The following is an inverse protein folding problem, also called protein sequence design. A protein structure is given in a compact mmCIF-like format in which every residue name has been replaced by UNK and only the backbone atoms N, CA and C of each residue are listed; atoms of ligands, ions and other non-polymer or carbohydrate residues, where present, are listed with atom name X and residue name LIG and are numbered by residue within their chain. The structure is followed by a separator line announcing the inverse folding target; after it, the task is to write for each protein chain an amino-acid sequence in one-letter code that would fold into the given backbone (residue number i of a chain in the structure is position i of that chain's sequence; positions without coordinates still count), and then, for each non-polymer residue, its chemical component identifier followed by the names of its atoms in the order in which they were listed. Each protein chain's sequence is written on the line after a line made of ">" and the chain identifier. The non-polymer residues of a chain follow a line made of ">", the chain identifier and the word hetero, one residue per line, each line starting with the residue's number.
data_IF_783599580023
#
_entry.id   IF_783599580023
#
_cell.length_a   1.000
_cell.length_b   1.000
_cell.length_c   1.000
_cell.angle_alpha   90.00
_cell.angle_beta   90.00
_cell.angle_gamma   90.00
#
_symmetry.space_group_name_H-M   'P 1'
#
loop_
_entity.id
_entity.type
_entity.pdbx_description
1 polymer ?
#
# COMPACT_ATOMS: atom_id res chain seq x y z
N UNK A 1 -2.37 -14.34 24.42
CA UNK A 1 -2.90 -13.46 25.59
C UNK A 1 -2.96 -11.77 25.42
N UNK A 2 -3.87 -10.90 25.12
CA UNK A 2 -3.59 -9.78 24.89
C UNK A 2 -4.87 -9.14 25.26
N UNK A 3 -4.36 -7.53 25.56
CA UNK A 3 -5.54 -6.87 26.40
C UNK A 3 -6.27 -6.58 25.13
N UNK A 4 -7.81 -6.23 25.14
CA UNK A 4 -8.59 -5.61 24.52
C UNK A 4 -8.82 -4.03 24.52
N UNK A 5 -7.91 -3.36 25.83
CA UNK A 5 -8.28 -2.06 26.33
C UNK A 5 -7.40 -1.94 27.66
N UNK A 6 -6.81 -0.68 27.69
CA UNK A 6 -5.56 -0.17 28.54
C UNK A 6 -5.89 1.22 28.29
N UNK A 7 -6.19 1.22 30.00
CA UNK A 7 -6.78 3.08 30.04
C UNK A 7 -6.32 3.43 31.62
N UNK A 8 -5.73 4.33 32.10
CA UNK A 8 -5.20 5.08 33.16
C UNK A 8 -6.59 6.10 33.46
N UNK A 9 -6.61 6.16 35.16
CA UNK A 9 -6.84 7.55 35.60
C UNK A 9 -5.95 7.97 36.31
N UNK A 10 -5.68 9.27 36.59
CA UNK A 10 -4.79 9.96 37.48
C UNK A 10 -2.95 10.23 36.49
N UNK A 11 -3.43 9.53 35.35
CA UNK A 11 -2.30 10.03 34.38
C UNK A 11 -2.54 9.92 33.23
N UNK A 12 -2.08 10.10 31.98
CA UNK A 12 -2.19 10.25 30.44
C UNK A 12 -1.21 9.02 30.29
N UNK A 13 -1.80 8.22 29.18
CA UNK A 13 -0.90 6.88 28.27
C UNK A 13 -0.67 7.57 27.28
N UNK A 14 0.29 7.58 26.80
CA UNK A 14 1.29 7.85 25.74
C UNK A 14 2.33 6.42 24.79
N UNK A 15 1.91 6.24 23.70
CA UNK A 15 0.59 6.65 22.63
C UNK A 15 -0.44 5.90 23.38
N UNK A 16 -1.71 5.88 22.76
CA UNK A 16 -3.39 5.73 22.77
C UNK A 16 -2.86 4.24 22.98
N UNK A 17 -3.57 3.81 23.56
CA UNK A 17 -3.83 1.85 23.53
C UNK A 17 -4.01 1.22 22.31
N UNK A 18 -2.94 0.56 22.07
CA UNK A 18 -3.08 -0.45 20.75
C UNK A 18 -2.79 -2.14 21.19
N UNK A 19 -3.32 -2.87 21.10
CA UNK A 19 -3.46 -4.26 21.26
C UNK A 19 -1.65 -4.91 20.68
N UNK A 20 -1.18 -4.18 19.58
CA UNK A 20 0.28 -4.72 19.27
C UNK A 20 1.44 -3.77 20.04
N UNK A 21 0.50 -2.68 20.99
CA UNK A 21 1.76 -2.24 21.17
C UNK A 21 2.37 -2.70 22.79
N UNK A 22 3.55 -2.56 22.83
CA UNK A 22 4.14 -3.40 24.52
C UNK A 22 4.62 -2.06 25.37
N UNK A 23 4.75 -1.05 24.93
CA UNK A 23 5.60 0.11 25.42
C UNK A 23 5.11 1.35 25.69
N UNK A 24 4.75 1.64 26.74
CA UNK A 24 4.04 3.36 27.06
C UNK A 24 4.61 4.47 27.83
N UNK A 25 4.62 5.66 27.51
CA UNK A 25 4.95 6.42 28.44
C UNK A 25 3.30 6.55 29.20
N UNK A 26 3.85 6.76 30.83
CA UNK A 26 2.42 7.04 31.60
C UNK A 26 2.82 8.25 32.38
N UNK A 27 2.69 9.42 31.99
CA UNK A 27 2.35 10.70 32.61
C UNK A 27 1.42 11.12 33.51
N UNK A 28 2.30 10.70 35.01
CA UNK A 28 1.12 11.57 35.72
C UNK A 28 0.63 12.75 36.18
N UNK A 29 -0.93 12.95 36.54
CA UNK A 29 -1.55 14.47 36.55
C UNK A 29 -1.26 14.39 38.07
N UNK A 30 -0.90 15.94 38.62
CA UNK A 30 -0.59 16.64 39.81
C UNK A 30 -1.51 16.74 40.40
N UNK A 31 -1.02 15.86 41.69
CA UNK A 31 -2.56 15.59 42.77
C UNK A 31 -3.15 14.35 42.75
N UNK A 32 -3.10 13.69 41.72
CA UNK A 32 -3.71 12.44 41.21
C UNK A 32 -3.22 11.28 41.36
N UNK A 33 -3.97 10.16 42.04
CA UNK A 33 -3.44 9.17 41.99
C UNK A 33 -3.63 8.13 40.81
N UNK A 34 -2.30 7.21 40.75
CA UNK A 34 -2.86 6.25 39.48
C UNK A 34 -3.06 5.43 39.39
N UNK A 35 -4.35 4.68 39.09
CA UNK A 35 -5.06 3.45 38.68
C UNK A 35 -5.36 3.31 36.90
N UNK A 36 -4.95 1.85 36.57
CA UNK A 36 -5.14 1.27 35.77
C UNK A 36 -6.02 0.30 35.58
N UNK A 37 -6.82 0.13 34.35
CA UNK A 37 -8.07 -0.29 34.03
C UNK A 37 -7.76 -1.17 32.88
N UNK A 38 -7.01 -2.69 32.97
CA UNK A 38 -6.33 -3.40 31.68
C UNK A 38 -8.19 -4.72 31.66
N UNK A 39 -8.35 -4.60 30.31
CA UNK A 39 -9.78 -5.41 29.76
C UNK A 39 -8.93 -6.38 28.97
N UNK A 40 -8.73 -7.75 29.72
CA UNK A 40 -8.12 -9.01 28.70
C UNK A 40 -9.52 -8.81 27.29
N UNK A 41 -8.49 -9.40 26.23
CA UNK A 41 -9.39 -9.51 24.92
C UNK A 41 -10.38 -11.04 24.91
N UNK A 42 -9.76 -11.54 25.96
CA UNK A 42 -10.51 -12.78 26.12
C UNK A 42 -10.89 -12.93 27.85
N UNK A 43 -12.33 -12.97 27.96
CA UNK A 43 -12.85 -13.48 29.68
C UNK A 43 -11.86 -14.16 30.34
N UNK A 44 -11.34 -15.16 29.68
CA UNK A 44 -11.17 -16.57 30.14
C UNK A 44 -9.20 -15.71 30.64
N UNK A 45 -8.89 -14.68 29.95
CA UNK A 45 -7.56 -14.25 30.26
C UNK A 45 -7.39 -13.70 32.01
N UNK A 46 -6.46 -13.95 32.79
CA UNK A 46 -6.40 -13.09 33.84
C UNK A 46 -5.04 -11.87 33.16
N UNK A 47 -5.64 -10.74 34.59
CA UNK A 47 -4.35 -9.33 34.39
C UNK A 47 -3.75 -9.12 35.52
N UNK A 48 -2.88 -8.77 35.74
CA UNK A 48 -2.21 -8.55 37.12
C UNK A 48 -1.43 -7.12 36.70
N UNK A 49 -1.14 -6.75 37.95
CA UNK A 49 -0.81 -5.01 37.64
C UNK A 49 0.66 -5.40 38.73
N UNK A 50 1.70 -5.00 38.30
CA UNK A 50 3.12 -5.13 39.06
C UNK A 50 3.70 -3.92 39.18
N UNK A 51 4.26 -3.22 40.20
CA UNK A 51 5.06 -2.04 40.06
C UNK A 51 6.58 -2.74 40.13
N UNK A 52 7.53 -2.10 39.33
CA UNK A 52 8.63 -2.17 39.55
C UNK A 52 9.56 -3.20 39.52
N UNK A 53 8.72 -4.56 39.16
CA UNK A 53 8.77 -5.58 38.45
C UNK A 53 7.76 -6.64 38.26
N UNK A 54 8.10 -8.19 37.54
CA UNK A 54 7.24 -8.75 36.85
C UNK A 54 6.90 -9.94 38.14
N UNK A 55 7.01 -9.82 38.88
CA UNK A 55 7.17 -11.30 40.24
C UNK A 55 6.76 -10.18 41.62
N UNK A 56 6.74 -11.37 42.27
CA UNK A 56 6.45 -11.11 43.52
C UNK A 56 5.21 -10.59 44.06
N UNK A 57 5.02 -9.84 45.44
CA UNK A 57 3.85 -9.68 46.60
C UNK A 57 3.10 -8.55 45.96
N UNK A 58 3.60 -7.35 45.08
CA UNK A 58 3.14 -5.81 45.07
C UNK A 58 2.32 -6.20 43.54
N UNK A 59 1.75 -6.92 43.39
CA UNK A 59 0.48 -6.80 42.41
C UNK A 59 -0.62 -6.14 42.75
N UNK A 60 -1.42 -5.35 41.76
CA UNK A 60 -2.67 -4.69 41.76
C UNK A 60 -3.58 -4.85 40.76
N UNK A 61 -4.70 -4.96 41.10
CA UNK A 61 -6.02 -5.53 40.34
C UNK A 61 -6.39 -4.41 39.23
N UNK A 62 -7.31 -4.18 38.64
CA UNK A 62 -8.03 -2.89 37.96
C UNK A 62 -8.68 -2.10 39.40
N UNK A 63 -8.48 -0.84 38.37
CA UNK A 63 -9.30 0.64 39.66
C UNK A 63 -8.66 0.35 41.19
N UNK A 64 -7.45 -0.73 41.39
CA UNK A 64 -6.54 0.17 42.48
C UNK A 64 -5.65 0.77 42.59
N UNK A 65 -5.75 1.68 43.73
CA UNK A 65 -4.50 2.57 43.46
C UNK A 65 -3.21 2.16 43.63
N UNK A 66 -2.06 2.41 42.50
CA UNK A 66 -0.93 2.11 42.34
C UNK A 66 0.12 3.36 42.88
N UNK A 67 1.17 3.41 44.04
CA UNK A 67 1.81 3.81 44.69
C UNK A 67 2.94 4.28 43.71
N UNK A 68 2.96 4.68 42.89
CA UNK A 68 3.57 4.62 41.83
C UNK A 68 4.26 6.30 41.43
N UNK A 69 6.05 6.43 41.62
CA UNK A 69 6.29 7.80 41.59
C UNK A 69 7.48 8.15 39.88
N UNK A 70 7.72 8.80 40.05
CA UNK A 70 8.61 9.47 38.66
C UNK A 70 9.43 8.51 38.79
N UNK A 71 9.99 7.85 38.40
CA UNK A 71 11.01 7.11 37.40
C UNK A 71 10.76 5.12 37.43
N UNK A 72 9.24 5.51 38.44
CA UNK A 72 8.79 3.76 38.28
C UNK A 72 8.42 3.11 37.14
N UNK A 73 8.21 1.91 37.15
CA UNK A 73 8.14 1.13 35.83
C UNK A 73 6.55 0.02 36.61
N UNK A 74 5.78 0.10 35.36
CA UNK A 74 4.21 -0.55 35.92
C UNK A 74 4.59 -1.48 34.70
N UNK A 75 4.30 -2.74 35.13
CA UNK A 75 3.74 -3.85 34.20
C UNK A 75 2.70 -4.06 34.26
N UNK A 76 1.92 -5.01 33.29
CA UNK A 76 0.85 -5.48 33.34
C UNK A 76 0.94 -6.77 32.31
N UNK A 77 0.47 -7.58 33.12
CA UNK A 77 0.56 -9.15 32.60
C UNK A 77 -1.02 -9.63 32.25
N UNK A 78 -0.81 -9.94 31.17
CA UNK A 78 -1.87 -10.93 30.88
C UNK A 78 -1.25 -12.33 30.24
N UNK A 79 -2.21 -13.31 31.14
CA UNK A 79 -2.11 -14.66 31.08
C UNK A 79 -3.21 -15.18 30.84
N UNK A 80 -3.20 -16.83 30.31
CA UNK A 80 -4.39 -17.62 30.32
C UNK A 80 -4.67 -17.94 31.27
N UNK A 81 -5.71 -18.66 31.54
CA UNK A 81 -6.73 -19.16 32.11
C UNK A 81 -6.31 -19.91 33.01
N UNK A 82 -4.91 -20.66 32.66
CA UNK A 82 -3.91 -21.54 33.56
C UNK A 82 -3.32 -21.08 34.86
N UNK A 83 -3.10 -19.55 34.19
CA UNK A 83 -1.99 -18.60 35.33
C UNK A 83 -2.98 -18.94 36.90
N UNK A 84 -2.06 -19.29 37.85
CA UNK A 84 -2.35 -19.67 39.47
C UNK A 84 -3.48 -18.71 39.63
N UNK A 85 -4.00 -19.14 40.61
CA UNK A 85 -4.94 -18.33 41.48
C UNK A 85 -4.30 -16.92 41.94
N UNK A 86 -4.93 -15.97 42.13
CA UNK A 86 -4.22 -14.50 42.59
C UNK A 86 -3.76 -14.62 44.09
N UNK A 87 -4.23 -15.11 44.66
CA UNK A 87 -3.42 -15.44 45.61
C UNK A 87 -2.00 -16.09 45.55
N UNK A 88 -1.61 -16.47 44.87
CA UNK A 88 -0.13 -17.75 44.73
C UNK A 88 0.66 -16.01 44.21
N UNK A 89 2.06 -15.96 44.84
CA UNK A 89 2.89 -14.89 44.97
C UNK A 89 4.34 -15.99 44.15
N UNK A 90 4.95 -14.75 43.88
CA UNK A 90 6.40 -15.06 43.25
C UNK A 90 6.78 -15.40 41.83
N UNK A 91 7.95 -15.79 41.45
CA UNK A 91 8.78 -16.35 40.20
C UNK A 91 7.41 -16.80 39.19
N UNK A 92 6.45 -17.36 39.85
CA UNK A 92 5.51 -18.28 39.03
C UNK A 92 4.58 -17.42 38.00
N UNK A 93 4.32 -16.20 38.15
CA UNK A 93 3.98 -15.12 37.30
C UNK A 93 4.70 -15.12 35.97
N UNK A 94 5.44 -15.34 35.84
CA UNK A 94 6.30 -14.98 34.39
C UNK A 94 6.08 -16.36 33.22
N UNK A 95 5.76 -17.29 33.99
CA UNK A 95 5.81 -18.73 33.29
C UNK A 95 4.15 -18.85 32.14
N UNK A 96 3.32 -18.07 32.82
CA UNK A 96 1.80 -18.01 32.28
C UNK A 96 1.55 -16.68 31.49
N UNK A 97 2.29 -15.54 32.17
CA UNK A 97 2.17 -14.80 30.95
C UNK A 97 2.24 -14.62 29.48
N UNK A 98 1.85 -14.56 28.53
CA UNK A 98 1.67 -14.64 26.98
C UNK A 98 2.10 -13.05 26.37
N UNK A 99 1.82 -12.09 27.32
CA UNK A 99 2.22 -10.73 26.99
C UNK A 99 2.71 -9.82 27.96
N UNK A 100 3.38 -8.90 27.99
CA UNK A 100 3.53 -7.81 29.40
C UNK A 100 3.63 -6.96 28.46
N UNK A 101 2.50 -5.55 29.33
CA UNK A 101 2.93 -4.26 28.88
C UNK A 101 3.35 -3.37 29.78
N UNK A 102 4.54 -2.62 29.17
CA UNK A 102 5.26 -1.87 30.12
C UNK A 102 4.72 -0.49 30.20
N UNK A 103 4.83 0.26 31.25
CA UNK A 103 4.39 1.51 31.58
C UNK A 103 5.36 2.18 32.09
N UNK A 104 6.24 3.02 31.81
CA UNK A 104 7.62 4.05 32.06
C UNK A 104 6.44 5.51 32.42
N UNK A 105 7.02 5.25 34.28
CA UNK A 105 6.56 6.94 34.81
C UNK A 105 8.03 7.71 34.25
N UNK A 106 7.83 8.59 34.03
CA UNK A 106 9.25 9.61 33.89
C UNK A 106 9.72 9.99 35.29
N UNK A 107 10.98 10.36 35.38
CA UNK A 107 11.25 10.67 36.75
C UNK A 107 11.48 11.84 36.83
N UNK A 108 11.81 12.44 37.93
CA UNK A 108 11.69 14.32 37.93
C UNK A 108 13.10 15.18 37.23
N UNK A 109 14.30 13.81 37.46
CA UNK A 109 15.13 14.53 35.98
C UNK A 109 14.39 14.08 34.97
N UNK A 110 13.90 15.13 34.50
CA UNK A 110 12.97 15.28 33.12
C UNK A 110 13.49 14.43 31.67
N UNK A 111 13.93 13.47 31.88
CA UNK A 111 14.80 12.86 30.34
C UNK A 111 15.56 11.90 30.51
N UNK A 112 15.77 10.72 31.05
CA UNK A 112 16.28 9.42 31.35
C UNK A 112 15.25 8.21 30.48
N UNK A 113 15.13 8.99 29.23
CA UNK A 113 14.32 7.99 28.31
C UNK A 113 15.40 6.81 27.57
N UNK A 114 16.56 6.24 28.19
CA UNK A 114 17.37 5.48 28.27
C UNK A 114 17.06 4.38 28.05
N UNK A 115 16.40 4.04 28.73
CA UNK A 115 15.91 2.42 28.11
C UNK A 115 14.81 2.18 27.42
N UNK A 116 14.24 2.87 26.98
CA UNK A 116 13.17 3.19 25.99
C UNK A 116 13.79 3.53 24.73
N UNK A 117 14.68 4.26 24.20
CA UNK A 117 15.65 4.09 23.18
C UNK A 117 16.34 2.96 23.26
N UNK A 118 16.24 2.09 23.99
CA UNK A 118 17.57 0.94 23.88
C UNK A 118 16.65 -0.67 23.86
N UNK A 119 15.16 -0.40 24.14
CA UNK A 119 14.31 -1.06 23.43
C UNK A 119 13.94 -1.11 21.95
N UNK A 120 14.06 0.58 22.01
CA UNK A 120 13.74 0.60 20.28
C UNK A 120 14.94 0.72 19.29
N UNK A 121 16.34 0.49 20.08
CA UNK A 121 17.38 -0.15 18.99
C UNK A 121 17.28 -1.61 18.96
N UNK A 122 17.13 -2.31 19.83
CA UNK A 122 17.06 -3.15 20.38
C UNK A 122 16.47 -4.20 18.77
N UNK A 123 14.78 -3.13 18.83
CA UNK A 123 13.86 -3.68 17.84
C UNK A 123 14.38 -3.34 16.26
N UNK A 124 15.08 -2.95 15.90
CA UNK A 124 15.59 -1.70 15.01
C UNK A 124 16.89 -2.54 14.67
N UNK A 125 17.76 -3.37 16.02
CA UNK A 125 18.44 -4.22 15.46
C UNK A 125 18.55 -5.49 14.94
N UNK A 126 17.19 -5.86 15.61
CA UNK A 126 16.26 -7.47 15.15
C UNK A 126 15.86 -7.31 13.39
N UNK A 127 15.95 -6.52 12.77
CA UNK A 127 15.28 -6.07 11.11
C UNK A 127 16.39 -7.12 11.24
N UNK A 128 15.69 -8.12 10.57
CA UNK A 128 16.17 -9.36 9.37
C UNK A 128 16.75 -8.42 8.03
N UNK A 129 17.88 -8.88 7.57
CA UNK A 129 18.12 -8.51 5.95
C UNK A 129 17.42 -9.37 5.04
N UNK A 130 16.33 -9.27 4.79
CA UNK A 130 16.03 -9.82 3.49
C UNK A 130 16.07 -9.51 1.97
N UNK A 131 16.66 -10.65 0.94
CA UNK A 131 16.76 -10.22 -0.21
C UNK A 131 15.39 -10.17 -1.04
N UNK A 132 14.34 -10.63 -0.44
CA UNK A 132 12.97 -10.53 -1.56
C UNK A 132 11.98 -10.16 -0.43
N UNK A 133 10.78 -9.93 -0.79
CA UNK A 133 9.57 -9.56 -0.20
C UNK A 133 8.99 -10.55 0.30
N UNK A 134 8.86 -10.40 1.73
CA UNK A 134 8.25 -11.09 2.79
C UNK A 134 7.50 -10.35 3.76
N UNK A 135 6.22 -10.74 4.06
CA UNK A 135 5.55 -10.39 5.47
C UNK A 135 6.05 -9.89 6.71
N UNK A 136 6.87 -11.51 7.00
CA UNK A 136 7.68 -11.07 8.55
C UNK A 136 8.55 -9.69 8.51
N UNK A 137 9.23 -9.23 7.48
CA UNK A 137 9.97 -8.57 7.36
C UNK A 137 8.94 -6.89 7.39
N UNK A 138 7.93 -7.08 6.79
CA UNK A 138 6.83 -5.57 7.42
C UNK A 138 6.66 -5.60 8.86
N UNK A 139 6.32 -7.04 9.12
CA UNK A 139 5.99 -7.12 11.02
C UNK A 139 7.26 -6.41 11.36
N UNK A 140 8.33 -7.09 11.19
CA UNK A 140 9.52 -6.39 12.01
C UNK A 140 9.78 -4.84 11.96
N UNK A 141 9.81 -4.09 10.82
CA UNK A 141 9.90 -3.02 10.38
C UNK A 141 8.98 -1.81 11.06
N UNK A 142 7.25 -2.79 11.17
CA UNK A 142 6.20 -2.10 11.87
C UNK A 142 6.64 -1.80 13.28
N UNK A 143 6.96 -3.42 14.20
CA UNK A 143 7.53 -3.29 15.15
C UNK A 143 8.24 -2.18 15.72
N UNK A 144 9.62 -2.50 14.74
CA UNK A 144 10.72 -1.29 15.17
C UNK A 144 9.81 0.42 14.86
N UNK A 145 8.96 0.79 13.92
CA UNK A 145 8.51 2.07 13.85
C UNK A 145 7.72 2.21 15.18
N UNK A 146 6.53 1.44 15.33
CA UNK A 146 5.71 1.96 16.36
C UNK A 146 6.75 2.10 18.03
N UNK A 147 7.34 1.29 18.47
CA UNK A 147 8.66 1.00 19.34
C UNK A 147 8.85 3.44 19.09
N UNK A 148 9.82 2.95 18.15
CA UNK A 148 10.43 4.78 17.38
C UNK A 148 9.52 6.08 17.69
N UNK A 149 7.93 5.70 17.43
CA UNK A 149 7.08 6.56 17.12
C UNK A 149 6.83 7.25 18.44
N UNK A 150 6.67 6.01 18.99
CA UNK A 150 6.65 6.35 20.64
C UNK A 150 7.18 6.84 21.48
N UNK A 151 8.43 7.13 21.10
CA UNK A 151 9.07 7.84 22.41
C UNK A 151 8.71 9.15 22.14
N UNK A 152 9.13 9.47 22.68
CA UNK A 152 9.18 11.29 23.15
C UNK A 152 9.81 12.38 22.37
N UNK A 153 9.71 13.18 21.73
CA UNK A 153 10.76 13.91 21.12
C UNK A 153 11.75 14.29 21.42
N UNK A 154 12.02 14.64 22.46
CA UNK A 154 13.65 14.65 23.07
C UNK A 154 13.58 13.16 23.30
N UNK A 155 13.51 12.14 23.20
CA UNK A 155 14.23 11.00 23.00
C UNK A 155 14.81 10.23 21.85
N UNK A 156 13.98 10.65 20.60
CA UNK A 156 14.26 10.48 19.21
C UNK A 156 15.67 10.46 18.36
N UNK A 157 16.17 11.62 19.38
CA UNK A 157 17.92 12.25 18.43
C UNK A 157 18.80 11.15 19.12
N UNK A 158 18.70 10.33 20.14
CA UNK A 158 19.19 9.47 21.28
C UNK A 158 19.47 7.94 20.32
N UNK A 159 18.37 7.62 19.35
CA UNK A 159 17.97 6.57 18.71
C UNK A 159 19.22 6.41 17.85
N UNK A 160 20.45 5.41 18.03
CA UNK A 160 21.45 5.65 17.03
C UNK A 160 21.98 4.93 16.01
N UNK A 161 20.44 4.13 15.72
CA UNK A 161 20.39 3.36 14.48
C UNK A 161 19.51 3.67 13.79
N UNK A 162 18.75 4.46 13.85
CA UNK A 162 17.56 5.18 12.87
C UNK A 162 17.76 4.42 11.97
N UNK A 163 18.85 5.30 11.27
CA UNK A 163 18.97 5.24 9.76
C UNK A 163 18.73 3.73 9.02
N UNK A 164 19.09 2.24 10.04
CA UNK A 164 18.92 1.29 9.76
C UNK A 164 17.53 1.07 9.34
N UNK A 165 16.06 1.76 10.28
CA UNK A 165 15.22 1.17 10.24
C UNK A 165 14.60 1.95 9.30
N UNK A 166 15.39 3.20 8.84
CA UNK A 166 14.61 3.81 7.06
C UNK A 166 15.33 3.62 6.29
N UNK A 167 16.47 2.56 6.40
CA UNK A 167 16.75 1.80 5.20
C UNK A 167 16.04 0.58 4.93
N UNK A 168 16.02 -0.68 6.28
CA UNK A 168 14.89 -1.18 5.85
C UNK A 168 13.37 -0.83 5.18
N UNK A 169 12.91 0.00 5.87
CA UNK A 169 11.58 0.77 5.28
C UNK A 169 11.70 0.65 3.51
N UNK A 170 12.35 1.74 2.84
CA UNK A 170 12.51 1.97 2.28
C UNK A 170 13.25 0.61 0.86
N UNK A 171 14.00 -0.22 1.66
CA UNK A 171 13.93 -1.60 1.25
C UNK A 171 12.78 -2.18 1.03
N UNK A 172 11.94 -2.53 1.98
CA UNK A 172 10.45 -3.34 1.91
C UNK A 172 9.62 -3.02 1.18
N UNK A 173 9.73 -1.43 0.56
CA UNK A 173 8.89 -0.95 -0.28
C UNK A 173 9.52 -1.56 -1.62
N UNK A 174 10.73 -0.97 -2.03
CA UNK A 174 10.97 -1.72 -3.09
C UNK A 174 10.77 -2.74 -3.83
N UNK A 175 10.87 -4.07 -2.58
CA UNK A 175 10.88 -5.65 -2.85
C UNK A 175 9.65 -5.41 -2.63
N UNK A 176 8.48 -5.21 -2.10
CA UNK A 176 7.19 -4.84 -2.88
C UNK A 176 7.08 -4.51 -3.80
N UNK A 177 7.55 -3.08 -4.25
CA UNK A 177 7.23 -2.93 -5.64
C UNK A 177 7.38 -3.88 -6.73
N UNK A 178 8.84 -4.94 -6.96
CA UNK A 178 8.99 -5.53 -7.50
C UNK A 178 8.24 -7.06 -7.37
N UNK A 179 7.99 -7.40 -6.21
CA UNK A 179 6.97 -8.29 -6.42
C UNK A 179 5.38 -8.21 -7.19
N UNK A 180 4.92 -6.93 -6.87
CA UNK A 180 4.07 -6.32 -7.37
C UNK A 180 4.04 -6.15 -9.06
N UNK A 181 5.15 -5.81 -9.40
CA UNK A 181 5.44 -5.94 -10.86
C UNK A 181 5.24 -7.16 -11.71
N UNK A 182 6.23 -8.24 -10.85
CA UNK A 182 6.56 -9.54 -11.40
C UNK A 182 4.89 -10.47 -11.18
N UNK A 183 4.20 -10.41 -9.94
CA UNK A 183 2.42 -10.42 -9.96
C UNK A 183 1.95 -10.27 -11.34
N UNK A 184 1.98 -8.78 -11.39
CA UNK A 184 1.14 -8.02 -12.75
C UNK A 184 1.75 -8.81 -13.85
N UNK A 185 2.96 -9.00 -14.08
CA UNK A 185 3.49 -10.11 -15.63
C UNK A 185 3.20 -11.24 -15.59
N UNK A 186 3.16 -11.74 -14.60
CA UNK A 186 2.91 -13.33 -14.50
C UNK A 186 1.09 -13.36 -14.89
N UNK A 187 0.34 -12.47 -14.36
CA UNK A 187 -1.08 -12.47 -14.67
C UNK A 187 -1.28 -12.23 -16.25
N UNK A 188 -0.12 -11.59 -16.92
CA UNK A 188 -0.93 -11.52 -18.60
C UNK A 188 -0.90 -12.51 -19.72
N UNK A 189 -1.89 -12.47 -20.09
CA UNK A 189 -2.04 -13.90 -20.86
C UNK A 189 -1.09 -14.47 -22.15
N UNK A 190 -1.00 -15.07 -22.12
CA UNK A 190 0.26 -15.57 -23.25
C UNK A 190 -0.83 -15.04 -24.60
N UNK A 191 0.52 -14.82 -25.78
CA UNK A 191 0.53 -14.06 -26.90
C UNK A 191 -1.01 -14.29 -27.48
N UNK A 192 -1.13 -15.70 -27.84
CA UNK A 192 -1.94 -16.58 -28.84
C UNK A 192 -3.44 -16.05 -28.31
N UNK A 193 -3.67 -15.90 -26.82
CA UNK A 193 -4.99 -16.05 -25.78
C UNK A 193 -4.76 -13.92 -25.89
N UNK A 194 -4.20 -13.00 -26.13
CA UNK A 194 -4.20 -11.62 -26.23
C UNK A 194 -5.68 -11.27 -26.98
N UNK A 195 -6.50 -10.17 -26.42
CA UNK A 195 -7.28 -9.78 -26.44
C UNK A 195 -7.10 -8.26 -26.63
N UNK A 196 -8.03 -6.94 -27.24
CA UNK A 196 -7.55 -5.76 -27.22
C UNK A 196 -8.46 -5.27 -25.79
N UNK A 197 -9.21 -6.07 -25.77
CA UNK A 197 -9.65 -5.42 -23.86
C UNK A 197 -8.86 -5.74 -22.84
N UNK A 198 -7.72 -6.60 -23.60
CA UNK A 198 -6.66 -7.02 -22.20
C UNK A 198 -5.63 -5.68 -21.93
N UNK A 199 -5.57 -4.26 -23.17
CA UNK A 199 -4.49 -3.55 -23.46
C UNK A 199 -4.98 -3.25 -22.03
N UNK A 200 -5.43 -2.14 -21.21
CA UNK A 200 -5.55 -1.83 -19.77
C UNK A 200 -4.37 -2.35 -19.15
N UNK A 201 -4.49 -4.07 -18.58
CA UNK A 201 -3.86 -4.69 -17.96
C UNK A 201 -2.39 -4.82 -18.56
N UNK A 202 -2.38 -5.11 -19.88
CA UNK A 202 -1.22 -4.96 -20.56
C UNK A 202 0.01 -3.43 -19.70
N UNK A 203 -0.99 -2.07 -20.23
CA UNK A 203 -0.25 -1.14 -20.21
C UNK A 203 0.52 -1.25 -18.38
N UNK A 204 -0.76 -1.42 -17.37
CA UNK A 204 -0.78 -1.11 -15.91
C UNK A 204 0.50 -1.99 -15.44
N UNK A 205 0.61 -3.40 -16.41
CA UNK A 205 2.09 -4.35 -16.33
C UNK A 205 3.31 -3.30 -16.75
N UNK A 206 3.10 -3.01 -18.17
CA UNK A 206 4.27 -2.44 -18.30
C UNK A 206 4.85 -0.82 -17.62
N UNK A 207 4.21 -0.79 -17.34
CA UNK A 207 4.18 0.59 -16.23
C UNK A 207 4.92 0.32 -15.05
N UNK A 208 4.29 -0.62 -14.28
CA UNK A 208 4.53 -1.68 -12.97
C UNK A 208 6.21 -1.61 -12.69
N UNK A 209 6.56 -2.57 -14.61
CA UNK A 209 8.05 -3.26 -14.88
C UNK A 209 9.07 -1.72 -15.13
N UNK A 210 8.28 -0.41 -15.84
CA UNK A 210 9.39 0.64 -16.16
C UNK A 210 9.25 1.69 -15.13
N UNK A 211 8.64 1.32 -13.94
CA UNK A 211 8.57 2.53 -12.76
C UNK A 211 9.45 1.60 -11.86
N UNK A 212 10.27 0.44 -12.04
CA UNK A 212 11.38 -0.07 -11.33
C UNK A 212 12.72 0.58 -11.66
N UNK A 213 13.31 0.16 -11.04
CA UNK A 213 15.17 0.67 -11.25
C UNK A 213 15.59 -0.16 -12.37
N UNK A 214 16.27 0.43 -13.11
CA UNK A 214 16.88 -0.77 -13.68
C UNK A 214 17.74 -1.85 -13.48
N UNK A 215 18.22 -2.04 -11.61
CA UNK A 215 18.97 -2.65 -11.03
C UNK A 215 17.77 -4.33 -10.64
N UNK A 216 16.35 -3.08 -10.15
CA UNK A 216 15.18 -4.43 -10.10
C UNK A 216 14.82 -4.79 -10.72
N UNK A 217 14.82 -3.81 -12.14
CA UNK A 217 13.99 -4.88 -13.23
C UNK A 217 15.40 -6.54 -13.43
N UNK A 218 16.15 -6.03 -13.55
CA UNK A 218 17.17 -7.34 -13.41
C UNK A 218 16.75 -8.76 -12.55
N UNK A 219 15.76 -8.35 -12.11
CA UNK A 219 14.92 -9.27 -10.38
C UNK A 219 14.01 -10.19 -11.08
N UNK A 220 13.32 -9.57 -12.28
CA UNK A 220 11.93 -10.20 -13.12
C UNK A 220 12.89 -10.61 -14.05
N UNK A 221 12.03 -12.35 -14.01
CA UNK A 221 12.39 -13.05 -15.20
C UNK A 221 12.23 -12.93 -16.02
N UNK A 222 13.54 -13.40 -16.94
CA UNK A 222 13.19 -12.43 -18.29
C UNK A 222 12.72 -13.28 -19.37
N UNK A 223 11.96 -14.97 -19.16
CA UNK A 223 10.03 -14.85 -19.53
C UNK A 223 9.69 -14.41 -19.65
N UNK A 224 9.25 -13.16 -18.54
CA UNK A 224 7.78 -12.63 -18.01
C UNK A 224 8.41 -11.21 -19.03
N UNK A 225 9.49 -10.32 -18.92
CA UNK A 225 10.08 -9.51 -19.70
C UNK A 225 9.61 -9.44 -21.38
N UNK A 226 9.93 -11.11 -21.81
CA UNK A 226 9.86 -11.14 -23.10
C UNK A 226 8.82 -11.24 -23.19
N UNK A 227 7.59 -12.26 -23.01
CA UNK A 227 5.68 -11.99 -22.43
C UNK A 227 5.61 -10.90 -22.90
N UNK A 228 6.27 -9.72 -22.10
CA UNK A 228 6.02 -8.08 -21.73
C UNK A 228 6.09 -7.95 -23.29
N UNK A 229 7.32 -8.11 -23.79
CA UNK A 229 7.72 -7.53 -25.45
C UNK A 229 6.67 -7.97 -26.34
N UNK A 230 6.67 -9.10 -26.40
CA UNK A 230 5.78 -9.84 -27.47
C UNK A 230 4.15 -9.62 -27.34
N UNK A 231 3.68 -9.36 -26.23
CA UNK A 231 2.13 -8.61 -26.10
C UNK A 231 2.11 -7.48 -26.08
N UNK A 232 2.84 -6.80 -25.95
CA UNK A 232 3.19 -4.84 -26.32
C UNK A 232 3.08 -5.43 -28.01
N UNK A 233 3.75 -5.83 -28.84
CA UNK A 233 3.92 -5.84 -30.10
C UNK A 233 3.07 -6.49 -30.86
N UNK A 234 2.11 -7.60 -30.07
CA UNK A 234 0.99 -8.01 -30.93
C UNK A 234 -0.27 -7.07 -30.51
N UNK A 235 -0.38 -6.43 -29.42
CA UNK A 235 -1.49 -5.64 -29.36
C UNK A 235 -1.27 -4.69 -30.42
N UNK A 236 0.02 -4.02 -30.58
CA UNK A 236 -0.25 -3.07 -31.57
C UNK A 236 -0.79 -3.37 -33.05
N UNK A 237 -0.51 -4.74 -33.24
CA UNK A 237 -1.15 -5.36 -34.24
C UNK A 237 -2.52 -5.58 -34.40
N UNK A 238 -3.13 -5.83 -33.11
CA UNK A 238 -4.66 -6.14 -33.39
C UNK A 238 -5.19 -4.98 -33.15
N UNK A 239 -4.51 -3.30 -33.01
CA UNK A 239 -5.10 -2.42 -32.93
C UNK A 239 -5.48 -2.11 -34.54
N UNK A 240 -4.17 -2.26 -35.39
CA UNK A 240 -4.04 -2.23 -36.59
C UNK A 240 -5.40 -2.89 -37.36
N UNK A 241 -5.19 -4.20 -36.47
CA UNK A 241 -6.29 -5.09 -37.28
C UNK A 241 -7.54 -4.80 -37.12
N UNK A 242 -8.00 -4.35 -35.71
CA UNK A 242 -9.65 -3.77 -35.30
C UNK A 242 -9.87 -2.65 -36.65
N UNK A 243 -8.87 -1.47 -36.43
CA UNK A 243 -9.24 -0.44 -37.74
C UNK A 243 -9.72 -1.05 -39.02
N UNK A 244 -8.62 -1.79 -39.45
CA UNK A 244 -8.84 -1.79 -40.69
C UNK A 244 -9.71 -2.90 -40.61
N UNK A 245 -10.58 -4.25 -39.81
CA UNK A 245 -11.58 -4.37 -39.87
C UNK A 245 -13.08 -4.02 -39.65
N UNK A 246 -12.77 -2.56 -38.86
CA UNK A 246 -13.83 -1.45 -38.80
C UNK A 246 -14.43 -0.93 -40.09
N UNK A 247 -12.80 -0.13 -40.96
CA UNK A 247 -12.81 0.34 -42.47
C UNK A 247 -13.97 -0.73 -42.82
N UNK A 248 -13.57 -2.01 -43.66
CA UNK A 248 -13.70 -3.00 -44.32
C UNK A 248 -15.68 -2.91 -44.20
N UNK A 249 -15.72 -2.94 -43.02
CA UNK A 249 -17.59 -3.19 -42.44
C UNK A 249 -17.60 -1.89 -42.92
N UNK A 250 -17.29 -0.69 -43.48
CA UNK A 250 -18.09 0.33 -43.66
C UNK A 250 -19.14 0.43 -45.10
N UNK A 251 -18.98 -0.40 -45.87
CA UNK A 251 -19.74 -0.72 -47.32
C UNK A 251 -20.81 -1.82 -46.88
N UNK A 252 -21.76 -1.19 -48.02
CA UNK A 252 -22.13 -0.22 -48.55
C UNK A 252 -22.32 0.38 -47.56
N UNK A 253 -21.84 2.14 -47.96
CA UNK A 253 -21.74 3.46 -47.19
C UNK A 253 -23.70 3.61 -47.81
N UNK A 254 -24.65 3.60 -46.82
CA UNK A 254 -25.42 4.58 -46.51
C UNK A 254 -25.89 5.76 -45.83
N UNK A 255 -26.84 6.17 -45.97
CA UNK A 255 -27.41 8.01 -45.00
C UNK A 255 -27.44 7.78 -43.22
N UNK A 256 -27.41 6.38 -42.91
CA UNK A 256 -26.90 6.00 -41.53
C UNK A 256 -25.71 5.63 -41.19
N UNK A 257 -24.85 5.70 -42.13
CA UNK A 257 -23.41 5.23 -41.69
C UNK A 257 -22.76 5.76 -40.58
N UNK A 258 -22.99 7.02 -40.85
CA UNK A 258 -22.16 8.56 -40.18
C UNK A 258 -21.43 7.48 -38.72
N UNK A 259 -22.54 7.07 -37.75
CA UNK A 259 -21.56 6.50 -36.71
C UNK A 259 -20.59 5.82 -36.93
N UNK A 260 -20.67 4.38 -37.55
CA UNK A 260 -19.67 3.66 -37.84
C UNK A 260 -18.33 4.44 -38.40
N UNK A 261 -18.74 5.53 -39.67
CA UNK A 261 -17.57 6.21 -39.86
C UNK A 261 -17.00 7.02 -39.03
N UNK A 262 -17.65 7.78 -38.62
CA UNK A 262 -16.51 8.43 -36.82
C UNK A 262 -15.68 7.53 -36.17
N UNK A 263 -16.78 6.13 -35.86
CA UNK A 263 -15.71 5.50 -34.99
C UNK A 263 -14.50 4.82 -35.40
N UNK A 264 -14.95 4.36 -37.07
CA UNK A 264 -13.75 3.73 -37.47
C UNK A 264 -12.44 5.07 -38.29
N UNK A 265 -13.12 6.28 -37.89
CA UNK A 265 -12.36 7.49 -37.63
C UNK A 265 -11.59 7.90 -36.75
N UNK A 266 -12.14 7.87 -35.29
CA UNK A 266 -11.77 7.76 -34.13
C UNK A 266 -10.77 6.79 -33.73
N UNK A 267 -10.55 5.94 -34.14
CA UNK A 267 -9.86 4.91 -33.82
C UNK A 267 -8.59 4.69 -34.55
N UNK A 268 -9.04 5.22 -35.87
CA UNK A 268 -7.67 5.40 -37.02
C UNK A 268 -6.76 6.73 -36.04
N UNK A 269 -7.64 7.54 -35.72
CA UNK A 269 -6.86 8.74 -35.08
C UNK A 269 -5.79 8.36 -33.70
N UNK A 270 -6.72 7.36 -33.07
CA UNK A 270 -6.30 6.48 -31.91
C UNK A 270 -4.57 6.26 -32.34
N UNK A 271 -4.66 5.60 -33.54
CA UNK A 271 -3.07 4.79 -33.68
C UNK A 271 -1.95 5.69 -33.35
N UNK A 272 -0.93 5.38 -33.06
CA UNK A 272 0.64 6.13 -33.65
C UNK A 272 0.58 5.94 -35.10
N UNK A 273 1.72 7.02 -35.15
CA UNK A 273 2.14 7.46 -37.02
C UNK A 273 2.50 5.93 -37.36
N UNK A 274 3.68 5.33 -36.13
CA UNK A 274 4.02 4.00 -37.22
C UNK A 274 2.74 2.54 -37.26
N UNK A 275 1.60 3.06 -36.09
CA UNK A 275 0.61 1.66 -36.85
C UNK A 275 -0.24 2.70 -37.83
N UNK A 276 -0.77 3.63 -38.18
CA UNK A 276 -1.55 4.67 -39.00
C UNK A 276 -0.47 3.75 -40.41
N UNK A 277 0.63 3.65 -40.86
CA UNK A 277 1.65 3.56 -41.53
C UNK A 277 1.33 1.66 -42.33
N UNK A 278 0.63 0.96 -41.32
CA UNK A 278 0.09 -0.43 -41.56
C UNK A 278 -1.36 -0.68 -42.00
N UNK A 279 -1.91 0.53 -41.55
CA UNK A 279 -3.40 0.71 -42.23
C UNK A 279 -3.79 0.18 -44.08
N UNK A 280 -3.81 -0.48 -44.35
CA UNK A 280 -3.82 -0.86 -45.91
C UNK A 280 -4.77 -0.19 -46.60
N UNK A 281 -6.23 0.11 -45.78
CA UNK A 281 -7.48 0.27 -46.48
C UNK A 281 -7.76 1.75 -46.19
N UNK A 282 -6.71 3.00 -45.66
CA UNK A 282 -7.42 4.10 -45.33
C UNK A 282 -8.48 4.43 -46.18
N UNK A 283 -7.80 4.37 -47.52
CA UNK A 283 -8.26 4.69 -48.60
C UNK A 283 -9.73 4.63 -48.64
N UNK A 284 -10.08 3.51 -48.20
CA UNK A 284 -11.93 3.44 -47.94
C UNK A 284 -12.59 3.83 -47.14
N UNK A 285 -11.60 4.62 -45.72
CA UNK A 285 -12.00 5.60 -44.70
C UNK A 285 -12.58 6.90 -45.50
N UNK A 286 -11.52 7.10 -46.00
CA UNK A 286 -11.52 8.57 -46.54
C UNK A 286 -12.70 8.65 -47.78
N UNK A 287 -12.84 7.63 -48.76
CA UNK A 287 -13.76 7.09 -49.35
C UNK A 287 -15.60 7.53 -49.33
N UNK A 288 -15.57 6.71 -48.31
CA UNK A 288 -16.58 6.00 -47.22
C UNK A 288 -17.09 7.83 -46.72
N UNK A 289 -16.12 8.67 -46.17
CA UNK A 289 -16.72 10.07 -45.74
C UNK A 289 -17.26 10.47 -46.72
N UNK A 290 -16.50 10.93 -47.73
CA UNK A 290 -16.98 11.58 -49.11
C UNK A 290 -18.12 10.94 -49.48
N UNK A 291 -18.36 9.42 -49.86
CA UNK A 291 -19.49 9.30 -50.03
C UNK A 291 -21.00 9.18 -49.15
N UNK A 292 -20.74 9.54 -47.63
CA UNK A 292 -21.69 9.70 -46.81
C UNK A 292 -21.85 10.70 -46.71
N UNK A 293 -21.03 12.05 -46.97
CA UNK A 293 -21.41 13.54 -47.46
C UNK A 293 -22.70 13.87 -48.49
N UNK A 294 -22.12 13.64 -49.48
CA UNK A 294 -23.29 13.05 -50.84
C UNK A 294 -24.56 12.33 -50.50
N UNK A 295 -24.40 11.81 -49.55
CA UNK A 295 -25.66 11.25 -49.19
C UNK A 295 -26.93 12.06 -48.61
N UNK A 296 -25.66 12.96 -47.69
CA UNK A 296 -26.33 13.89 -46.41
C UNK A 296 -25.82 15.37 -46.71
N UNK A 297 -26.28 15.95 -47.44
CA UNK A 297 -25.88 17.08 -48.15
C UNK A 297 -26.42 18.01 -47.04
N UNK A 298 -25.67 19.29 -46.56
CA UNK A 298 -25.90 20.11 -46.07
C UNK A 298 -26.67 21.08 -46.40
N UNK A 299 -27.98 21.16 -45.52
CA UNK A 299 -29.22 22.58 -46.21
C UNK A 299 -28.03 23.66 -46.45
N UNK A 300 -28.10 24.75 -47.55
CA UNK A 300 -27.95 26.01 -47.67
C UNK A 300 -27.72 26.91 -46.71
N UNK A 301 -26.76 27.32 -45.79
CA UNK A 301 -26.81 27.82 -44.56
C UNK A 301 -26.85 27.70 -43.43
N UNK A 302 -26.62 25.99 -43.45
CA UNK A 302 -26.13 25.24 -42.04
C UNK A 302 -24.59 25.36 -42.06
N UNK A 303 -23.43 26.21 -40.83
CA UNK A 303 -22.41 25.47 -40.66
C UNK A 303 -22.17 23.94 -40.80
N UNK A 304 -20.77 23.42 -41.47
CA UNK A 304 -20.59 22.18 -41.77
C UNK A 304 -20.72 21.01 -40.13
N UNK A 305 -21.44 20.47 -40.00
CA UNK A 305 -21.43 19.06 -39.27
C UNK A 305 -20.49 17.97 -39.55
N UNK A 306 -19.49 18.40 -39.49
CA UNK A 306 -17.90 17.29 -39.51
C UNK A 306 -17.83 16.93 -38.44
N UNK A 307 -17.51 15.47 -38.39
CA UNK A 307 -17.39 14.67 -37.06
C UNK A 307 -15.42 16.05 -36.42
N UNK A 308 -16.31 16.27 -35.27
CA UNK A 308 -15.09 17.38 -34.72
C UNK A 308 -13.85 16.44 -34.13
N UNK A 309 -12.44 16.50 -35.38
CA UNK A 309 -11.04 16.78 -35.12
C UNK A 309 -9.95 16.31 -35.84
N UNK A 310 -9.55 16.83 -36.87
CA UNK A 310 -8.48 16.55 -37.29
C UNK A 310 -7.17 17.05 -36.18
N UNK A 311 -6.49 16.38 -36.51
CA UNK A 311 -4.97 16.46 -35.48
C UNK A 311 -4.26 17.66 -36.27
N UNK A 312 -3.81 18.76 -35.89
CA UNK A 312 -3.41 19.51 -36.05
C UNK A 312 -2.18 19.14 -37.41
N UNK A 313 -2.46 19.19 -38.40
CA UNK A 313 -1.30 18.91 -39.74
C UNK A 313 -2.11 18.48 -40.55
N UNK A 314 -3.50 18.02 -40.54
CA UNK A 314 -4.03 16.97 -41.45
C UNK A 314 -5.17 18.37 -42.20
N UNK A 315 -4.76 18.90 -43.54
CA UNK A 315 -5.33 19.36 -44.29
C UNK A 315 -6.90 18.42 -45.14
N UNK A 316 -7.61 18.38 -44.63
CA UNK A 316 -8.82 17.71 -45.11
C UNK A 316 -8.92 18.20 -46.39
N UNK A 317 -9.62 17.52 -47.53
CA UNK A 317 -9.44 17.78 -48.99
C UNK A 317 -10.51 18.81 -49.45
N UNK A 318 -10.92 19.48 -48.43
CA UNK A 318 -12.63 20.07 -48.43
C UNK A 318 -12.58 21.73 -48.27
N UNK A 319 -11.30 22.42 -48.08
CA UNK A 319 -11.08 23.35 -47.56
C UNK A 319 -11.27 24.65 -48.84
N UNK A 320 -11.66 24.11 -50.28
CA UNK A 320 -11.99 24.45 -51.31
C UNK A 320 -12.98 24.39 -51.61
N UNK A 321 -14.30 24.77 -51.10
CA UNK A 321 -15.36 25.79 -52.36
C UNK A 321 -16.41 26.32 -51.58
#
# INVERSE_FOLDING_TARGET
>A
TTLASLTASGATLAPDFSGTTNSYTLTPEEGQTISLNPVAANKNYQVRIYLNGKTGTNWYRAGEAIPAKAGDTIYVGCGDRSWPSMNKQGTEAIDYVGTWYTLRIPGDDSTDYSDLVKETEALIASITNYTSYNEVFGEEIDAARKSYDALPEEAKPSVSNYSKLTAAEERYARLKQIKDAKEMLDALPVVKNLKTSDKAQLEAAAKAYEDLSEADRKQIPTNLTENLKQLQSRMSELEVEEVIKAIDALAPVTKDSGAAIKAARDAYNELTDAQKKLVTNYDKLTAAEVRWSELNPIPAGQPAQLPQNPSAGETLPFADV
#
